data_IF_348656287278
#
_entry.id   IF_348656287278
#
_cell.length_a   1.000
_cell.length_b   1.000
_cell.length_c   1.000
_cell.angle_alpha   90.00
_cell.angle_beta   90.00
_cell.angle_gamma   90.00
#
_symmetry.space_group_name_H-M   'P 1'
#
loop_
_entity.id
_entity.type
_entity.pdbx_description
1 polymer ?
#
# COMPACT_ATOMS: atom_id res chain seq x y z
N UNK A 1 -27.25 40.66 -20.60
CA UNK A 1 -27.47 39.37 -19.78
C UNK A 1 -26.21 38.77 -19.15
N UNK A 2 -26.43 39.43 -17.69
CA UNK A 2 -25.33 39.46 -16.39
C UNK A 2 -25.08 37.72 -16.13
N UNK A 3 -24.62 37.10 -16.72
CA UNK A 3 -24.14 35.65 -16.46
C UNK A 3 -23.49 35.52 -15.15
N UNK A 4 -23.74 35.25 -14.13
CA UNK A 4 -23.49 34.85 -12.99
C UNK A 4 -22.21 34.12 -12.05
N UNK A 5 -21.14 35.30 -12.49
CA UNK A 5 -19.75 34.50 -11.86
C UNK A 5 -19.80 34.13 -10.79
N UNK A 6 -20.83 33.79 -9.55
CA UNK A 6 -20.77 32.97 -8.21
C UNK A 6 -20.94 31.70 -8.49
N UNK A 7 -21.32 31.32 -9.62
CA UNK A 7 -21.48 29.50 -9.82
C UNK A 7 -20.30 29.41 -9.78
N UNK A 8 -19.16 29.92 -10.78
CA UNK A 8 -17.55 29.72 -10.66
C UNK A 8 -16.87 29.40 -9.34
N UNK A 9 -17.42 30.10 -8.36
CA UNK A 9 -16.31 30.61 -7.10
C UNK A 9 -16.65 29.11 -6.26
N UNK A 10 -17.99 28.43 -6.39
CA UNK A 10 -18.16 27.64 -5.73
C UNK A 10 -18.08 25.69 -5.79
N UNK A 11 -17.58 26.27 -6.89
CA UNK A 11 -16.80 24.52 -7.09
C UNK A 11 -15.45 24.61 -6.73
N UNK A 12 -14.36 25.57 -6.91
CA UNK A 12 -13.14 25.61 -6.15
C UNK A 12 -13.06 25.52 -4.74
N UNK A 13 -14.23 25.46 -3.66
CA UNK A 13 -13.95 25.45 -2.06
C UNK A 13 -13.66 23.61 -2.11
N UNK A 14 -14.24 23.05 -3.13
CA UNK A 14 -14.14 21.75 -2.40
C UNK A 14 -12.65 20.81 -2.82
N UNK A 15 -11.77 21.35 -3.57
CA UNK A 15 -10.66 21.02 -3.70
C UNK A 15 -9.33 21.20 -2.69
N UNK A 16 -9.57 21.68 -1.55
CA UNK A 16 -8.72 22.00 -0.87
C UNK A 16 -8.35 20.89 0.84
N UNK A 17 -9.64 19.81 0.72
CA UNK A 17 -9.48 18.89 1.86
C UNK A 17 -8.79 17.80 0.99
N UNK A 18 -7.55 16.76 1.50
CA UNK A 18 -7.01 15.98 1.72
C UNK A 18 -6.01 16.13 1.29
N UNK A 19 -4.71 16.58 2.23
CA UNK A 19 -3.31 16.11 1.95
C UNK A 19 -2.55 15.80 3.18
N UNK A 20 -3.57 15.72 4.13
CA UNK A 20 -2.86 15.14 5.86
C UNK A 20 -3.14 13.36 5.64
N UNK A 21 -2.42 12.69 4.81
CA UNK A 21 -2.22 11.55 4.47
C UNK A 21 -0.92 11.36 6.01
N UNK A 22 -1.25 11.07 7.10
CA UNK A 22 -0.43 10.72 8.22
C UNK A 22 -1.38 9.26 8.68
N UNK A 23 -0.63 8.21 8.67
CA UNK A 23 -1.55 6.54 9.47
C UNK A 23 -1.25 6.58 10.71
N UNK A 24 -2.12 6.76 11.84
CA UNK A 24 -2.40 6.51 13.03
C UNK A 24 -1.48 5.20 13.57
N UNK A 25 -0.94 5.22 14.63
CA UNK A 25 0.02 3.76 14.89
C UNK A 25 -1.27 2.75 15.21
N UNK A 26 -2.01 2.82 15.57
CA UNK A 26 -3.20 1.43 15.78
C UNK A 26 -3.44 1.43 14.54
N UNK A 27 -4.21 2.48 12.72
CA UNK A 27 -3.97 1.45 11.84
C UNK A 27 -3.01 1.22 11.53
N UNK A 28 -1.50 1.57 11.57
CA UNK A 28 -0.25 0.85 11.08
C UNK A 28 -0.64 -0.43 11.73
N UNK A 29 -0.87 -0.97 12.68
CA UNK A 29 -0.99 -2.01 13.85
C UNK A 29 -2.01 -3.14 12.58
N UNK A 30 -3.16 -2.54 12.18
CA UNK A 30 -3.65 -3.66 11.85
C UNK A 30 -3.45 -3.78 10.17
N UNK A 31 -2.79 -3.34 9.72
CA UNK A 31 -2.19 -3.21 8.39
C UNK A 31 -0.63 -4.41 7.95
N UNK A 32 -0.32 -4.03 9.92
CA UNK A 32 1.09 -5.13 9.82
C UNK A 32 0.41 -6.70 10.48
N UNK A 33 -0.74 -6.94 11.30
CA UNK A 33 -0.74 -7.79 11.08
C UNK A 33 -1.76 -8.19 9.28
N UNK A 34 -2.26 -8.10 8.56
CA UNK A 34 -2.84 -8.09 7.58
C UNK A 34 -1.60 -8.52 6.52
N UNK A 35 -0.78 -7.44 6.92
CA UNK A 35 1.14 -8.02 5.94
C UNK A 35 1.10 -9.97 6.46
N UNK A 36 1.18 -9.84 7.69
CA UNK A 36 1.43 -11.14 8.03
C UNK A 36 0.56 -12.26 8.08
N UNK A 37 -0.46 -12.06 7.87
CA UNK A 37 -1.58 -12.91 7.02
C UNK A 37 -1.44 -13.18 6.06
N UNK A 38 -1.09 -12.32 5.14
CA UNK A 38 -1.11 -12.58 3.64
C UNK A 38 0.49 -12.93 2.96
N UNK A 39 1.18 -12.98 3.62
CA UNK A 39 2.28 -13.83 3.87
C UNK A 39 2.84 -14.89 4.17
N UNK A 40 1.52 -15.21 5.31
CA UNK A 40 1.39 -17.03 5.54
C UNK A 40 0.41 -17.37 4.31
N UNK A 41 -0.31 -16.90 4.08
CA UNK A 41 -1.44 -17.32 2.76
C UNK A 41 -0.70 -17.45 2.01
N UNK A 42 0.29 -16.56 1.17
CA UNK A 42 1.25 -16.90 0.25
C UNK A 42 1.84 -17.96 0.24
N UNK A 43 2.24 -18.12 0.87
CA UNK A 43 3.54 -19.63 1.60
C UNK A 43 2.45 -20.84 1.64
N UNK A 44 1.35 -20.52 1.77
CA UNK A 44 0.40 -22.51 1.70
C UNK A 44 -0.22 -22.31 0.60
N UNK A 45 -0.56 -21.07 0.30
CA UNK A 45 -1.83 -21.20 -0.94
C UNK A 45 -0.61 -21.08 -2.58
N UNK A 46 0.45 -20.37 -2.62
CA UNK A 46 0.85 -20.66 -3.51
C UNK A 46 2.03 -21.51 -3.46
N UNK A 47 2.27 -22.48 -4.46
CA UNK A 47 2.96 -23.66 -4.61
C UNK A 47 5.01 -22.86 -4.68
N UNK A 48 5.49 -23.03 -3.97
CA UNK A 48 6.87 -22.56 -4.07
C UNK A 48 6.96 -20.94 -3.40
N UNK A 49 5.95 -20.89 -2.49
CA UNK A 49 5.90 -19.44 -1.80
C UNK A 49 7.02 -19.20 -1.58
N UNK A 50 7.57 -19.77 -0.43
CA UNK A 50 8.81 -19.87 0.62
C UNK A 50 9.80 -19.74 -0.25
N UNK A 51 10.39 -20.16 -1.28
CA UNK A 51 11.96 -20.00 -2.09
C UNK A 51 11.52 -18.59 -3.15
N UNK A 52 9.75 -18.25 -3.35
CA UNK A 52 10.21 -16.89 -3.76
C UNK A 52 10.52 -15.85 -3.45
N UNK A 53 9.92 -15.66 -1.67
CA UNK A 53 10.20 -15.03 -0.75
C UNK A 53 11.62 -14.72 -0.97
N UNK A 54 12.03 -16.11 -0.47
CA UNK A 54 13.80 -15.84 0.52
C UNK A 54 14.89 -15.63 -1.13
N UNK A 55 14.34 -16.07 -2.70
CA UNK A 55 15.41 -15.49 -3.23
C UNK A 55 14.81 -13.79 -3.82
N UNK A 56 14.20 -13.27 -3.25
CA UNK A 56 13.82 -11.88 -3.45
C UNK A 56 14.22 -11.13 -2.78
N UNK A 57 14.64 -9.51 -2.98
CA UNK A 57 15.52 -8.33 -2.88
C UNK A 57 14.59 -7.75 -1.77
N UNK A 58 13.73 -7.96 -2.07
CA UNK A 58 12.24 -6.85 -1.85
C UNK A 58 10.89 -7.58 -2.05
N UNK A 59 10.01 -7.40 -0.67
CA UNK A 59 8.82 -8.03 -0.90
C UNK A 59 7.74 -6.68 -0.71
N UNK A 60 7.26 -6.24 -1.71
CA UNK A 60 6.05 -5.30 -1.11
C UNK A 60 4.60 -6.09 -0.89
N UNK A 61 3.97 -5.84 0.16
CA UNK A 61 2.89 -6.64 0.38
C UNK A 61 1.75 -5.47 1.00
N UNK A 62 0.30 -5.72 -0.21
CA UNK A 62 -0.48 -5.15 -0.26
C UNK A 62 -1.73 -5.84 -0.19
N UNK A 63 -1.92 -6.20 1.18
CA UNK A 63 -3.06 -7.12 2.05
C UNK A 63 -4.38 -6.49 1.56
N UNK A 64 -5.53 -7.51 1.34
CA UNK A 64 -7.30 -6.99 1.68
C UNK A 64 -7.12 -5.86 0.91
N UNK A 65 -6.99 -5.41 -0.77
CA UNK A 65 -7.29 -4.83 -1.21
C UNK A 65 -8.72 -5.17 -1.80
N UNK A 66 -9.01 -3.75 -1.58
CA UNK A 66 -10.58 -3.70 -1.27
C UNK A 66 -11.13 -2.92 -2.72
N UNK A 67 -12.18 -2.67 -3.64
CA UNK A 67 -12.66 -2.07 -4.82
C UNK A 67 -14.20 -1.20 -4.32
N UNK A 68 -13.63 0.35 -4.51
CA UNK A 68 -14.78 1.14 -3.80
C UNK A 68 -15.47 1.97 -5.07
N UNK A 69 -17.31 1.62 -4.81
CA UNK A 69 -17.71 1.35 -6.22
C UNK A 69 -18.14 0.76 -7.24
N UNK A 70 -19.30 0.09 -7.29
CA UNK A 70 -19.81 -0.71 -8.24
C UNK A 70 -19.52 -0.18 -9.67
N UNK A 71 -19.00 1.21 -10.17
CA UNK A 71 -19.19 1.58 -11.35
C UNK A 71 -17.86 2.43 -11.74
N UNK A 72 -16.89 2.54 -10.76
CA UNK A 72 -15.48 3.45 -11.18
C UNK A 72 -14.16 2.72 -11.32
N UNK A 73 -14.68 1.31 -11.54
CA UNK A 73 -13.33 0.09 -11.52
C UNK A 73 -12.16 0.76 -10.46
N UNK A 74 -12.22 1.33 -9.16
CA UNK A 74 -11.31 1.55 -8.52
C UNK A 74 -10.64 0.61 -7.46
N UNK A 75 -9.51 -0.02 -7.24
CA UNK A 75 -9.29 -0.49 -5.88
C UNK A 75 -8.15 0.18 -5.26
N UNK A 76 -8.86 -0.14 -3.81
CA UNK A 76 -7.11 0.13 -2.91
C UNK A 76 -6.74 -0.30 -1.91
N UNK A 77 -5.72 -0.11 -1.46
CA UNK A 77 -5.40 -1.44 -0.75
C UNK A 77 -3.92 -0.43 0.15
N UNK A 78 -3.20 -0.79 1.61
CA UNK A 78 -2.51 0.11 2.18
C UNK A 78 -1.29 -1.12 2.44
N UNK A 79 -0.14 -1.05 2.95
CA UNK A 79 0.69 -2.17 2.48
C UNK A 79 2.21 -1.42 2.88
N UNK A 80 3.00 -2.64 2.51
CA UNK A 80 4.77 -2.40 3.04
C UNK A 80 5.34 -2.94 2.12
N UNK A 81 6.25 -2.48 2.11
CA UNK A 81 7.81 -2.93 1.28
C UNK A 81 8.45 -3.44 2.45
N UNK A 82 9.12 -4.77 2.55
CA UNK A 82 9.84 -5.83 3.09
C UNK A 82 11.28 -5.77 2.90
N UNK A 83 12.44 -5.44 3.11
CA UNK A 83 13.59 -5.98 3.07
C UNK A 83 14.14 -6.62 3.89
N UNK A 84 15.10 -7.53 4.10
CA UNK A 84 15.74 -8.48 5.19
C UNK A 84 14.39 -8.72 6.52
N UNK A 85 13.10 -8.94 6.19
CA UNK A 85 12.20 -9.08 7.16
C UNK A 85 11.96 -7.66 8.11
N UNK A 86 12.84 -6.67 7.52
CA UNK A 86 11.96 -4.99 8.28
C UNK A 86 11.05 -4.25 7.22
N UNK A 87 9.96 -3.82 7.53
CA UNK A 87 9.10 -3.15 6.95
C UNK A 87 9.85 -1.42 6.81
N UNK A 88 10.89 -1.48 5.89
CA UNK A 88 11.45 -0.32 5.14
C UNK A 88 10.78 1.11 4.82
N UNK A 89 8.96 0.94 4.28
CA UNK A 89 8.32 1.71 3.88
C UNK A 89 7.19 1.50 3.65
N UNK A 90 6.17 2.05 4.28
CA UNK A 90 4.81 2.19 3.96
C UNK A 90 3.89 2.78 2.53
N UNK A 91 3.08 1.92 1.77
CA UNK A 91 2.44 2.13 0.38
C UNK A 91 1.19 2.30 0.39
N UNK A 92 0.30 3.49 -0.37
CA UNK A 92 -1.05 2.97 -0.66
C UNK A 92 -1.12 2.98 -1.83
N UNK A 93 -1.84 1.56 -2.44
CA UNK A 93 -2.00 0.91 -3.90
C UNK A 93 -3.14 1.83 -4.42
N UNK A 94 -3.03 2.43 -5.26
CA UNK A 94 -4.74 2.50 -6.02
C UNK A 94 -4.49 2.23 -7.39
N UNK A 95 -5.54 1.27 -7.82
CA UNK A 95 -5.36 0.83 -9.15
C UNK A 95 -6.65 1.34 -9.54
N UNK A 96 -6.41 1.94 -11.36
CA UNK A 96 -7.31 2.61 -11.95
C UNK A 96 -7.62 1.38 -13.28
N UNK A 97 -8.29 0.86 -13.17
CA UNK A 97 -8.96 -0.25 -13.67
C UNK A 97 -9.61 0.15 -14.12
N UNK A 98 -9.97 0.00 -16.22
CA UNK A 98 -10.68 -0.26 -17.27
C UNK A 98 -11.44 -1.29 -17.69
N UNK A 99 -11.44 -2.20 -16.33
CA UNK A 99 -12.15 -3.53 -16.60
C UNK A 99 -13.22 -3.95 -15.52
N UNK A 100 -13.85 -4.21 -16.37
CA UNK A 100 -15.38 -5.17 -15.93
C UNK A 100 -15.00 -6.45 -14.90
N UNK A 101 -14.33 -6.19 -13.65
CA UNK A 101 -13.52 -7.48 -12.93
C UNK A 101 -14.88 -7.33 -11.96
N UNK A 102 -16.32 -7.88 -12.26
CA UNK A 102 -17.11 -8.04 -10.85
C UNK A 102 -17.38 -9.20 -10.40
N UNK A 103 -17.24 -9.12 -9.02
CA UNK A 103 -17.49 -10.42 -7.87
C UNK A 103 -16.50 -10.75 -7.79
N UNK A 104 -14.84 -10.31 -7.65
CA UNK A 104 -13.98 -10.54 -6.92
C UNK A 104 -13.44 -9.84 -5.57
N UNK A 105 -14.12 -10.53 -4.61
CA UNK A 105 -13.69 -10.01 -2.88
C UNK A 105 -12.25 -9.76 -3.04
N UNK A 106 -11.74 -9.31 -1.69
CA UNK A 106 -10.64 -8.85 -1.44
C UNK A 106 -9.56 -9.71 -1.49
N UNK A 107 -8.64 -9.00 -2.17
CA UNK A 107 -7.57 -9.81 -2.95
C UNK A 107 -6.55 -9.02 -2.41
N UNK A 108 -5.23 -10.07 -2.23
CA UNK A 108 -3.97 -9.93 -1.94
C UNK A 108 -2.97 -9.28 -2.55
N UNK A 109 -1.86 -8.33 -3.12
CA UNK A 109 -0.82 -8.31 -4.05
C UNK A 109 0.21 -8.02 -2.98
N UNK A 110 1.16 -8.94 -3.68
CA UNK A 110 2.65 -9.19 -3.27
C UNK A 110 3.27 -9.23 -4.44
N UNK A 111 4.46 -7.74 -4.67
CA UNK A 111 5.30 -8.08 -5.39
C UNK A 111 6.43 -7.96 -4.96
N UNK A 112 7.70 -9.22 -5.85
CA UNK A 112 8.81 -9.85 -5.25
C UNK A 112 9.79 -8.87 -6.60
N UNK A 113 10.42 -8.58 -5.99
CA UNK A 113 12.05 -7.57 -6.70
C UNK A 113 13.28 -8.54 -6.43
N UNK A 114 13.32 -9.10 -7.96
CA UNK A 114 14.82 -10.32 -7.88
C UNK A 114 16.08 -9.34 -8.45
N UNK A 115 15.89 -7.85 -8.92
CA UNK A 115 16.86 -6.99 -8.92
C UNK A 115 16.58 -5.80 -8.60
N UNK A 116 17.90 -5.64 -8.10
CA UNK A 116 18.59 -4.51 -7.02
C UNK A 116 18.27 -2.95 -7.90
N UNK A 117 18.56 -2.75 -9.33
CA UNK A 117 17.91 -1.49 -9.93
C UNK A 117 16.31 -1.70 -9.77
N UNK A 118 15.88 -2.31 -9.74
CA UNK A 118 14.23 -2.54 -9.88
C UNK A 118 13.55 -1.68 -8.78
N UNK A 119 14.18 -3.24 -7.63
CA UNK A 119 13.94 -2.79 -6.19
C UNK A 119 14.53 -1.31 -5.84
N UNK A 120 15.39 -0.36 -6.35
CA UNK A 120 15.78 1.00 -5.79
C UNK A 120 14.82 2.26 -6.83
N UNK A 121 14.56 1.40 -8.19
CA UNK A 121 13.35 2.40 -9.06
C UNK A 121 12.24 2.48 -8.14
N UNK A 122 11.69 1.11 -7.48
CA UNK A 122 10.66 1.56 -7.21
C UNK A 122 10.63 2.25 -5.58
N UNK A 123 11.38 1.79 -5.01
CA UNK A 123 11.82 2.67 -3.64
C UNK A 123 11.83 3.85 -3.48
N UNK A 124 12.91 4.40 -4.08
CA UNK A 124 13.17 5.90 -4.51
C UNK A 124 12.33 6.86 -5.21
N UNK A 125 11.39 6.29 -5.85
CA UNK A 125 10.59 7.09 -6.67
C UNK A 125 9.54 7.96 -5.68
N UNK A 126 9.45 9.27 -6.29
CA UNK A 126 8.06 9.82 -5.90
C UNK A 126 6.51 9.44 -5.80
N UNK A 127 6.31 8.44 -6.71
CA UNK A 127 5.72 6.93 -6.66
C UNK A 127 5.16 6.75 -8.01
N UNK A 128 5.32 5.59 -7.87
CA UNK A 128 5.65 4.46 -8.89
C UNK A 128 4.12 3.90 -9.65
N UNK A 129 4.20 3.65 -10.93
CA UNK A 129 3.05 3.33 -11.39
C UNK A 129 3.09 1.48 -12.11
N UNK A 130 2.25 0.64 -12.36
CA UNK A 130 2.69 -0.94 -13.18
C UNK A 130 2.43 -0.15 -14.48
N UNK A 131 3.20 -0.33 -15.09
CA UNK A 131 3.10 -0.28 -16.79
C UNK A 131 3.22 1.12 -17.12
N UNK A 132 4.00 1.72 -16.70
CA UNK A 132 4.35 3.19 -16.64
C UNK A 132 5.76 3.31 -16.34
N UNK A 133 6.06 3.19 -15.13
CA UNK A 133 6.95 3.04 -14.43
C UNK A 133 8.51 1.94 -14.60
N UNK A 134 7.74 1.04 -14.69
CA UNK A 134 8.04 -0.83 -14.81
C UNK A 134 7.13 -1.60 -15.10
N UNK A 135 7.85 -2.74 -15.64
CA UNK A 135 6.93 -4.09 -15.68
C UNK A 135 6.72 -4.89 -14.56
N UNK A 136 5.73 -5.39 -14.48
CA UNK A 136 5.62 -6.73 -13.28
C UNK A 136 5.23 -7.70 -14.12
N UNK A 137 6.02 -9.03 -14.09
CA UNK A 137 5.75 -10.06 -14.69
C UNK A 137 4.43 -10.84 -13.94
N UNK A 138 3.11 -11.20 -13.93
CA UNK A 138 2.09 -11.91 -13.49
C UNK A 138 2.31 -13.35 -13.42
N UNK A 139 2.77 -14.02 -12.18
CA UNK A 139 2.26 -15.07 -11.76
C UNK A 139 0.91 -15.81 -11.83
N UNK A 140 1.14 -16.89 -13.14
CA UNK A 140 -0.15 -18.12 -13.25
C UNK A 140 0.21 -19.29 -13.23
N UNK A 141 -1.40 -19.91 -11.99
CA UNK A 141 -0.89 -21.38 -11.93
C UNK A 141 -0.94 -21.88 -13.12
N UNK A 142 -0.13 -22.82 -13.58
CA UNK A 142 0.31 -24.06 -14.50
C UNK A 142 1.67 -22.91 -15.19
N UNK A 143 1.99 -22.19 -15.08
CA UNK A 143 3.44 -21.90 -15.80
C UNK A 143 4.50 -22.73 -15.49
N UNK A 144 4.47 -23.33 -14.34
CA UNK A 144 5.61 -24.44 -13.68
C UNK A 144 5.06 -25.77 -13.36
N UNK A 145 4.97 -26.25 -14.47
CA UNK A 145 5.09 -27.78 -14.21
C UNK A 145 6.14 -28.46 -14.27
N UNK A 146 6.68 -29.15 -12.73
CA UNK A 146 7.64 -29.76 -12.61
C UNK A 146 8.46 -28.97 -12.08
N UNK A 147 8.83 -29.31 -10.63
CA UNK A 147 10.16 -28.87 -9.66
C UNK A 147 11.33 -28.84 -10.85
N UNK A 148 12.31 -27.93 -11.02
CA UNK A 148 13.39 -28.13 -10.59
C UNK A 148 14.32 -26.25 -11.57
N UNK A 149 14.51 -25.39 -10.82
CA UNK A 149 14.92 -24.16 -10.87
C UNK A 149 14.08 -23.07 -11.30
N UNK A 150 13.41 -22.55 -10.78
CA UNK A 150 12.83 -21.22 -10.96
C UNK A 150 13.91 -20.32 -11.77
N UNK A 151 13.87 -20.19 -12.76
CA UNK A 151 14.55 -19.21 -13.38
C UNK A 151 13.96 -18.06 -13.57
N UNK A 152 14.44 -17.34 -12.72
CA UNK A 152 13.65 -16.17 -12.23
C UNK A 152 14.26 -15.34 -13.37
N UNK A 153 13.78 -14.66 -14.25
CA UNK A 153 13.90 -13.77 -15.48
C UNK A 153 13.58 -12.74 -15.13
N UNK A 154 12.22 -12.14 -15.13
CA UNK A 154 11.57 -10.84 -14.75
C UNK A 154 12.27 -10.09 -13.25
N UNK A 155 12.07 -9.20 -13.50
CA UNK A 155 13.00 -7.95 -12.45
C UNK A 155 11.69 -8.09 -11.15
N UNK A 156 11.27 -7.93 -11.49
CA UNK A 156 9.78 -8.12 -10.55
C UNK A 156 8.56 -9.08 -11.39
N UNK A 157 8.63 -9.79 -10.29
CA UNK A 157 7.19 -10.95 -10.13
C UNK A 157 5.81 -10.31 -9.23
N UNK A 158 4.81 -9.95 -9.85
CA UNK A 158 3.68 -10.21 -9.09
C UNK A 158 2.95 -11.27 -8.84
N UNK A 159 2.16 -11.49 -7.83
CA UNK A 159 0.85 -12.50 -7.17
C UNK A 159 0.23 -12.05 -6.96
N UNK A 160 -1.18 -12.36 -7.21
CA UNK A 160 -2.33 -11.75 -6.78
C UNK A 160 -3.42 -12.96 -6.54
N UNK A 161 -4.05 -13.07 -5.45
CA UNK A 161 -4.49 -13.92 -4.81
C UNK A 161 -5.26 -13.75 -3.85
N UNK A 162 -6.52 -14.64 -3.85
CA UNK A 162 -7.40 -14.05 -2.69
C UNK A 162 -8.01 -15.41 -2.31
N UNK A 163 -9.06 -15.58 -1.21
CA UNK A 163 -9.19 -16.30 0.13
C UNK A 163 -9.04 -18.40 -1.01
N UNK A 164 -9.39 -18.54 -2.19
CA UNK A 164 -9.15 -19.73 -2.82
C UNK A 164 -8.17 -19.60 -3.83
N UNK A 165 -7.02 -19.33 -3.71
CA UNK A 165 -5.52 -19.01 -3.79
C UNK A 165 -5.29 -17.94 -4.91
N UNK A 166 -4.33 -18.12 -5.86
CA UNK A 166 -3.74 -17.53 -7.00
C UNK A 166 -5.16 -17.41 -8.50
N UNK A 167 -5.72 -15.94 -8.23
CA UNK A 167 -6.37 -15.18 -9.55
C UNK A 167 -5.87 -15.20 -10.74
N UNK A 168 -6.47 -15.67 -11.64
CA UNK A 168 -5.68 -15.72 -13.06
C UNK A 168 -6.42 -15.20 -13.71
N UNK A 169 -5.66 -14.07 -14.69
CA UNK A 169 -6.47 -12.90 -15.29
C UNK A 169 -6.64 -11.86 -14.96
N UNK A 170 -6.11 -11.85 -13.56
CA UNK A 170 -5.94 -10.44 -12.73
C UNK A 170 -4.92 -9.67 -13.50
N UNK A 171 -5.38 -8.20 -14.10
CA UNK A 171 -3.77 -7.28 -14.12
C UNK A 171 -4.03 -6.07 -12.88
N UNK A 172 -2.82 -6.05 -13.16
CA UNK A 172 -2.15 -4.87 -11.90
C UNK A 172 -1.85 -3.52 -12.32
N UNK A 173 -2.10 -3.48 -14.11
CA UNK A 173 -1.96 -2.32 -14.77
C UNK A 173 -2.31 -1.40 -14.29
N UNK A 174 -1.63 0.15 -14.43
CA UNK A 174 -2.08 1.00 -13.67
C UNK A 174 -2.23 1.05 -12.28
N UNK A 175 -1.79 0.11 -11.62
CA UNK A 175 -1.78 0.35 -10.31
C UNK A 175 -0.37 1.64 -9.62
N UNK A 176 -1.23 2.25 -8.71
CA UNK A 176 -0.20 3.33 -8.52
C UNK A 176 0.14 2.86 -7.20
N UNK A 177 1.32 3.20 -6.60
CA UNK A 177 1.79 3.12 -5.47
C UNK A 177 2.57 4.66 -5.29
N UNK A 178 1.87 5.40 -3.76
CA UNK A 178 2.41 6.10 -2.94
C UNK A 178 2.82 6.16 -2.01
N UNK A 179 4.22 6.63 -1.48
CA UNK A 179 4.44 6.67 -0.20
C UNK A 179 3.93 6.83 1.08
N UNK A 180 3.23 6.29 2.24
CA UNK A 180 2.71 6.89 3.35
C UNK A 180 3.75 6.81 4.27
N UNK A 181 3.83 7.92 5.42
CA UNK A 181 4.75 7.58 6.90
C UNK A 181 3.20 7.59 7.71
N UNK A 182 4.22 6.99 8.86
CA UNK A 182 3.37 6.83 9.82
C UNK A 182 3.34 7.84 10.67
N UNK A 183 2.30 8.65 11.27
CA UNK A 183 1.99 9.45 12.19
C UNK A 183 2.48 9.59 13.49
N UNK A 184 3.58 9.75 13.93
CA UNK A 184 4.22 9.48 15.45
C UNK A 184 3.43 10.61 16.25
N UNK A 185 2.29 10.75 16.18
CA UNK A 185 1.50 11.16 17.44
C UNK A 185 2.35 12.39 18.19
N UNK A 186 2.59 13.14 17.52
CA UNK A 186 3.45 14.40 18.40
C UNK A 186 2.70 15.64 17.99
N UNK A 187 1.55 15.44 17.37
CA UNK A 187 1.16 16.95 17.06
C UNK A 187 -0.42 17.13 16.89
N UNK A 188 -1.06 16.46 18.38
CA UNK A 188 -2.32 16.59 18.36
C UNK A 188 -2.27 17.62 19.49
N UNK A 189 -2.64 18.62 19.14
CA UNK A 189 -2.96 19.84 20.31
C UNK A 189 -3.88 19.60 21.95
N UNK A 190 -4.06 18.43 22.63
CA UNK A 190 -4.98 18.48 23.45
C UNK A 190 -4.28 17.80 24.44
N UNK A 191 -2.86 18.05 24.81
CA UNK A 191 -2.14 17.48 26.02
C UNK A 191 -1.05 18.25 26.76
N UNK A 192 -1.45 19.39 26.13
CA UNK A 192 0.04 20.77 26.43
C UNK A 192 -1.36 21.62 27.93
N UNK A 193 -2.47 21.15 27.97
CA UNK A 193 -2.81 21.92 29.00
C UNK A 193 -2.85 21.75 30.39
N UNK A 194 -2.68 20.23 30.63
CA UNK A 194 -2.61 20.00 31.75
C UNK A 194 -1.14 20.29 32.86
N UNK A 195 0.14 19.78 32.16
CA UNK A 195 1.25 20.31 32.51
C UNK A 195 2.02 21.66 32.62
N UNK A 196 1.20 22.57 31.71
CA UNK A 196 1.45 23.85 32.12
C UNK A 196 0.50 24.46 33.08
N UNK A 197 -0.50 24.21 33.37
CA UNK A 197 -0.69 24.32 34.57
C UNK A 197 -0.42 24.11 36.03
N UNK A 198 0.14 22.83 36.09
CA UNK A 198 0.57 22.21 37.00
C UNK A 198 2.47 23.25 37.22
N UNK A 199 2.93 23.54 36.13
CA UNK A 199 4.05 24.26 36.08
C UNK A 199 3.93 25.44 36.19
N UNK A 200 2.94 26.12 36.10
CA UNK A 200 2.62 27.73 36.20
C UNK A 200 2.40 27.66 38.30
N UNK A 201 1.69 26.39 38.66
CA UNK A 201 1.32 26.72 40.16
C UNK A 201 2.94 26.66 40.86
N UNK A 202 3.75 25.06 40.12
CA UNK A 202 4.48 25.32 40.69
C UNK A 202 5.82 26.21 40.71
N UNK A 203 5.44 27.40 40.11
CA UNK A 203 6.81 28.51 39.85
C UNK A 203 5.98 29.95 40.46
N UNK A 204 4.76 29.60 40.41
CA UNK A 204 3.75 30.55 41.41
C UNK A 204 3.90 30.51 42.98
N UNK A 205 4.36 29.41 43.72
CA UNK A 205 4.70 28.63 45.01
C UNK A 205 5.89 29.08 45.11
N UNK A 206 7.05 28.98 44.18
CA UNK A 206 8.56 29.11 44.13
C UNK A 206 8.64 31.10 44.80
N UNK A 207 7.84 31.92 44.35
CA UNK A 207 7.24 33.05 44.25
C UNK A 207 7.24 34.11 45.79
N UNK A 208 6.81 32.92 46.66
CA UNK A 208 5.95 33.61 47.80
C UNK A 208 7.55 32.94 48.50
#
# INVERSE_FOLDING_TARGET
MKITTKFFSLLTLCLTVILSTGLSAKAMNEIDAAIENSLKRFTEEVQGGDSYLEGARGVLVIPRMWKAGVLIGFEFGEGALIVDGIKVQYYKALTTSLGLQVGVGSKDLIMLFFDDTAMDNFLYSSGWEVGVDGAVALWTMGAAGAADTITIKDPIIGFVFGQKGLLAGVSIEGTKFTKIWPDTGTNTGTEIDHDQEEIETFNERLAD
#
